data_IF_445013241817
#
_entry.id   IF_445013241817
#
_cell.length_a   1.000
_cell.length_b   1.000
_cell.length_c   1.000
_cell.angle_alpha   90.00
_cell.angle_beta   90.00
_cell.angle_gamma   90.00
#
_symmetry.space_group_name_H-M   'P 1'
#
loop_
_entity.id
_entity.type
_entity.pdbx_description
1 polymer ?
#
# COMPACT_ATOMS: atom_id res chain seq x y z
N UNK A 1 43.89 -20.05 -43.73
CA UNK A 1 43.99 -19.03 -42.33
C UNK A 1 42.92 -18.66 -42.01
N UNK A 2 41.73 -18.83 -41.42
CA UNK A 2 39.96 -18.22 -41.51
C UNK A 2 40.75 -17.35 -40.17
N UNK A 3 40.31 -16.02 -40.31
CA UNK A 3 40.21 -15.43 -38.77
C UNK A 3 38.73 -15.58 -38.27
N UNK A 4 38.47 -15.87 -37.47
CA UNK A 4 37.17 -15.60 -36.33
C UNK A 4 37.22 -14.56 -35.97
N UNK A 5 35.72 -13.80 -36.70
CA UNK A 5 35.28 -12.80 -36.01
C UNK A 5 34.78 -12.75 -34.65
N UNK A 6 35.44 -11.96 -34.09
CA UNK A 6 35.23 -12.22 -32.66
C UNK A 6 33.72 -11.56 -32.06
N UNK A 7 33.47 -10.35 -32.93
CA UNK A 7 32.28 -9.66 -32.84
C UNK A 7 30.81 -10.35 -32.87
N UNK A 8 31.19 -11.50 -33.45
CA UNK A 8 29.86 -12.36 -34.15
C UNK A 8 29.67 -13.19 -33.01
N UNK A 9 30.91 -14.13 -32.25
CA UNK A 9 30.53 -14.53 -31.12
C UNK A 9 30.17 -13.48 -29.84
N UNK A 10 30.50 -12.63 -29.51
CA UNK A 10 30.19 -11.23 -28.42
C UNK A 10 28.26 -11.17 -28.69
N UNK A 11 27.52 -10.96 -30.09
CA UNK A 11 26.25 -10.86 -30.42
C UNK A 11 25.55 -11.92 -30.13
N UNK A 12 26.40 -13.52 -30.22
CA UNK A 12 25.28 -14.51 -30.37
C UNK A 12 25.51 -14.63 -28.73
N UNK A 13 26.52 -14.49 -28.13
CA UNK A 13 26.47 -14.61 -26.85
C UNK A 13 25.91 -13.79 -25.64
N UNK A 14 25.12 -12.36 -26.37
CA UNK A 14 24.43 -11.17 -25.76
C UNK A 14 23.17 -11.76 -25.81
N UNK A 15 22.46 -12.71 -26.89
CA UNK A 15 21.27 -13.27 -27.13
C UNK A 15 21.11 -14.25 -26.66
N UNK A 16 22.29 -15.24 -26.17
CA UNK A 16 21.87 -16.61 -25.52
C UNK A 16 21.48 -15.91 -23.97
N UNK A 17 22.07 -14.98 -23.59
CA UNK A 17 21.94 -14.35 -22.33
C UNK A 17 20.91 -13.88 -22.47
N UNK A 18 20.29 -13.24 -22.91
CA UNK A 18 18.55 -12.55 -22.98
C UNK A 18 17.90 -13.98 -22.95
N UNK A 19 18.04 -14.81 -23.39
CA UNK A 19 17.18 -16.22 -23.30
C UNK A 19 17.43 -16.92 -22.29
N UNK A 20 18.06 -17.35 -21.19
CA UNK A 20 18.62 -17.84 -20.24
C UNK A 20 18.62 -17.42 -18.74
N UNK A 21 18.24 -15.56 -18.98
CA UNK A 21 17.75 -14.85 -17.42
C UNK A 21 15.73 -14.96 -17.98
N UNK A 22 15.39 -16.09 -18.54
CA UNK A 22 14.34 -16.77 -17.84
C UNK A 22 13.87 -17.56 -16.70
N UNK A 23 14.86 -16.47 -15.20
CA UNK A 23 14.71 -17.39 -14.14
C UNK A 23 13.08 -17.60 -13.92
N UNK A 24 12.91 -19.08 -13.89
CA UNK A 24 11.74 -19.31 -13.54
C UNK A 24 11.29 -18.97 -11.93
N UNK A 25 10.74 -17.39 -12.09
CA UNK A 25 10.21 -16.58 -10.83
C UNK A 25 9.15 -17.59 -10.66
N UNK A 26 8.54 -18.32 -9.90
CA UNK A 26 7.51 -19.36 -9.59
C UNK A 26 6.36 -18.06 -9.96
N UNK A 27 5.50 -18.80 -11.07
CA UNK A 27 4.56 -17.55 -11.60
C UNK A 27 3.46 -17.64 -10.24
N UNK A 28 3.71 -16.27 -9.43
CA UNK A 28 2.69 -15.96 -7.87
C UNK A 28 1.55 -16.34 -8.65
N UNK A 29 0.97 -17.51 -8.11
CA UNK A 29 -0.33 -17.84 -8.61
C UNK A 29 -1.14 -16.50 -8.27
N UNK A 30 -1.67 -16.33 -9.85
CA UNK A 30 -2.22 -14.86 -9.89
C UNK A 30 -3.79 -15.51 -10.25
N UNK A 31 -4.87 -15.15 -8.93
CA UNK A 31 -5.85 -15.29 -8.82
C UNK A 31 -7.39 -14.42 -9.76
N UNK A 32 -8.02 -15.28 -10.75
CA UNK A 32 -8.79 -14.64 -11.50
C UNK A 32 -9.84 -13.39 -10.60
N UNK A 33 -9.86 -12.16 -10.35
CA UNK A 33 -11.36 -11.24 -10.30
C UNK A 33 -12.63 -12.15 -10.67
N UNK A 34 -13.04 -12.55 -9.61
CA UNK A 34 -14.38 -13.29 -9.75
C UNK A 34 -15.52 -12.61 -10.94
N UNK A 35 -15.77 -13.10 -11.71
CA UNK A 35 -17.03 -12.45 -12.07
C UNK A 35 -18.31 -11.87 -11.50
N UNK A 36 -18.59 -12.72 -10.70
CA UNK A 36 -19.30 -12.65 -9.97
C UNK A 36 -18.88 -13.19 -8.21
N UNK A 37 -19.31 -11.99 -7.38
CA UNK A 37 -18.89 -12.50 -6.08
C UNK A 37 -19.75 -13.50 -5.57
N UNK A 38 -19.41 -14.73 -5.54
CA UNK A 38 -20.27 -15.97 -4.54
C UNK A 38 -20.88 -14.76 -3.04
N UNK A 39 -21.63 -14.79 -3.19
CA UNK A 39 -22.16 -14.49 -1.64
C UNK A 39 -21.61 -15.32 -0.51
N UNK A 40 -20.81 -14.77 -0.34
CA UNK A 40 -20.34 -16.02 0.98
C UNK A 40 -21.44 -16.54 1.67
N UNK A 41 -21.21 -17.68 1.39
CA UNK A 41 -22.70 -18.62 1.98
C UNK A 41 -21.86 -20.14 2.56
N UNK A 42 -21.09 -19.81 3.27
CA UNK A 42 -20.85 -20.77 3.94
C UNK A 42 -20.36 -20.16 5.54
N UNK A 43 -19.87 -18.88 5.94
CA UNK A 43 -20.16 -18.31 6.93
C UNK A 43 -21.92 -17.73 6.96
N UNK A 44 -22.41 -17.95 8.35
CA UNK A 44 -23.63 -17.32 8.04
C UNK A 44 -23.73 -15.79 8.37
N UNK A 45 -24.65 -14.90 7.38
CA UNK A 45 -24.69 -13.49 7.63
C UNK A 45 -24.69 -13.20 8.75
N UNK A 46 -23.94 -12.01 9.60
CA UNK A 46 -23.87 -11.85 10.95
C UNK A 46 -25.28 -11.62 11.32
N UNK A 47 -26.37 -12.33 12.20
CA UNK A 47 -27.29 -11.89 12.96
C UNK A 47 -27.86 -10.78 13.37
N UNK A 48 -26.86 -10.31 14.42
CA UNK A 48 -26.75 -8.72 14.89
C UNK A 48 -26.54 -7.91 14.08
N UNK A 49 -27.12 -6.65 14.99
CA UNK A 49 -27.04 -5.38 13.98
C UNK A 49 -25.78 -4.73 13.83
N UNK A 50 -25.38 -4.70 14.95
CA UNK A 50 -24.04 -4.08 15.21
C UNK A 50 -23.28 -4.96 14.25
N UNK A 51 -22.98 -5.96 14.17
CA UNK A 51 -22.31 -7.37 13.54
C UNK A 51 -22.44 -6.58 11.39
N UNK A 52 -23.57 -6.46 11.33
CA UNK A 52 -24.11 -5.98 10.01
C UNK A 52 -23.76 -4.69 9.72
N UNK A 53 -24.14 -3.98 10.73
CA UNK A 53 -23.07 -2.45 10.59
C UNK A 53 -21.89 -2.08 10.42
N UNK A 54 -21.27 -3.04 11.30
CA UNK A 54 -19.34 -2.78 11.51
C UNK A 54 -19.22 -3.58 9.82
N UNK A 55 -19.68 -4.69 9.42
CA UNK A 55 -19.15 -5.60 8.07
C UNK A 55 -19.58 -4.03 6.85
N UNK A 56 -20.79 -3.75 6.98
CA UNK A 56 -20.97 -2.90 6.22
C UNK A 56 -19.69 -1.81 6.06
N UNK A 57 -19.72 -0.89 6.99
CA UNK A 57 -18.32 -0.19 6.69
C UNK A 57 -17.04 -0.88 6.27
N UNK A 58 -16.56 -2.11 6.87
CA UNK A 58 -15.74 -2.49 6.30
C UNK A 58 -15.68 -3.00 5.16
N UNK A 59 -16.94 -3.01 4.81
CA UNK A 59 -16.86 -3.47 3.53
C UNK A 59 -17.12 -2.49 2.33
N UNK A 60 -17.92 -1.05 2.62
CA UNK A 60 -17.39 0.11 1.96
C UNK A 60 -16.14 0.44 2.15
N UNK A 61 -15.26 0.23 3.13
CA UNK A 61 -13.84 0.86 2.73
C UNK A 61 -13.23 0.69 2.25
N UNK A 62 -12.95 -1.22 2.05
CA UNK A 62 -12.56 -1.84 0.66
C UNK A 62 -13.13 -1.99 -0.76
N UNK A 63 -14.03 -1.49 -0.93
CA UNK A 63 -15.05 -0.78 -2.11
C UNK A 63 -14.47 -0.02 -2.69
N UNK A 64 -14.12 1.31 -1.84
CA UNK A 64 -13.05 2.38 -2.17
C UNK A 64 -11.79 2.25 -2.82
N UNK A 65 -11.45 1.16 -2.03
CA UNK A 65 -9.97 0.87 -2.46
C UNK A 65 -9.93 -0.15 -4.61
N UNK A 66 -11.27 -0.12 -4.85
CA UNK A 66 -10.76 -0.67 -5.96
C UNK A 66 -11.13 0.32 -7.27
N UNK A 67 -10.30 0.08 -8.09
CA UNK A 67 -10.29 1.04 -9.42
C UNK A 67 -11.42 0.74 -9.93
N UNK A 68 -11.93 2.16 -10.45
CA UNK A 68 -11.86 3.04 -10.08
C UNK A 68 -12.15 4.01 -9.04
N UNK A 69 -13.28 2.92 -8.11
CA UNK A 69 -13.81 3.67 -7.33
C UNK A 69 -12.71 4.97 -5.67
N UNK A 70 -11.24 4.63 -6.12
CA UNK A 70 -10.37 5.70 -5.23
C UNK A 70 -10.02 7.15 -5.68
N UNK A 71 -10.41 6.95 -6.98
CA UNK A 71 -10.02 8.34 -7.75
C UNK A 71 -10.88 9.66 -7.15
N UNK A 72 -11.66 9.88 -6.81
CA UNK A 72 -12.41 11.03 -6.05
C UNK A 72 -11.70 11.62 -4.98
N UNK A 73 -10.85 10.41 -4.15
CA UNK A 73 -9.85 10.61 -3.28
C UNK A 73 -8.60 11.54 -3.36
N UNK A 74 -8.32 10.51 -4.81
CA UNK A 74 -7.20 10.78 -4.84
C UNK A 74 -7.34 12.62 -5.61
N UNK A 75 -8.36 13.05 -5.81
CA UNK A 75 -8.71 14.35 -6.34
C UNK A 75 -9.04 15.27 -5.39
N UNK A 76 -9.78 14.71 -4.11
CA UNK A 76 -10.72 15.66 -3.34
C UNK A 76 -10.18 15.36 -1.53
N UNK A 77 -9.01 14.52 -1.84
CA UNK A 77 -8.46 14.07 0.05
C UNK A 77 -9.57 13.69 0.46
N UNK A 78 -10.36 13.62 1.75
CA UNK A 78 -11.02 13.38 2.54
C UNK A 78 -12.46 13.72 2.26
N UNK A 79 -12.84 15.12 1.54
CA UNK A 79 -13.74 15.28 0.95
C UNK A 79 -14.50 14.49 -0.43
N UNK A 80 -13.68 13.26 -0.96
CA UNK A 80 -14.12 11.96 -1.51
C UNK A 80 -14.09 10.77 -0.77
N UNK A 81 -13.88 11.14 0.76
CA UNK A 81 -14.79 9.75 1.29
C UNK A 81 -16.03 9.97 1.77
N UNK A 82 -17.59 8.85 1.50
CA UNK A 82 -18.48 9.08 1.90
C UNK A 82 -18.69 8.99 3.40
N UNK A 83 -19.10 10.13 4.31
CA UNK A 83 -19.09 10.74 5.61
C UNK A 83 -19.77 9.40 6.30
N UNK A 84 -19.39 9.64 7.27
CA UNK A 84 -19.56 8.55 8.48
C UNK A 84 -18.81 7.03 8.77
N UNK A 85 -17.73 6.73 7.50
CA UNK A 85 -17.00 6.02 7.40
C UNK A 85 -15.75 5.77 8.60
N UNK A 86 -15.08 6.91 8.59
CA UNK A 86 -14.35 7.08 9.51
C UNK A 86 -14.63 8.25 10.73
N UNK A 87 -14.34 8.43 11.75
CA UNK A 87 -14.52 9.36 13.05
C UNK A 87 -13.48 10.70 12.17
N UNK A 88 -13.37 11.95 12.90
CA UNK A 88 -12.34 12.73 12.30
C UNK A 88 -11.17 12.24 12.97
N UNK A 89 -11.55 11.69 14.56
CA UNK A 89 -10.15 12.10 15.23
C UNK A 89 -9.78 10.08 14.93
N UNK A 90 -10.03 9.49 13.76
CA UNK A 90 -9.54 8.46 14.03
C UNK A 90 -7.94 7.79 14.11
N UNK A 91 -7.51 7.16 14.53
CA UNK A 91 -5.92 6.70 15.07
C UNK A 91 -5.83 5.26 14.26
N UNK A 92 -4.62 5.04 13.76
CA UNK A 92 -4.27 3.85 13.35
C UNK A 92 -3.01 2.93 12.99
N UNK A 93 -2.93 2.16 12.88
CA UNK A 93 -1.65 1.40 12.08
C UNK A 93 -1.99 0.64 10.88
N UNK A 94 -0.82 0.71 9.93
CA UNK A 94 -1.05 -0.15 8.98
C UNK A 94 0.56 -0.61 8.76
N UNK A 95 0.54 -1.63 9.56
CA UNK A 95 2.31 -2.82 9.12
C UNK A 95 1.99 -3.33 8.37
N UNK A 96 3.27 -2.90 7.36
CA UNK A 96 4.35 -2.41 7.18
C UNK A 96 4.33 -1.02 7.07
N UNK A 97 4.06 -0.09 7.07
CA UNK A 97 3.86 1.32 6.71
C UNK A 97 3.89 2.04 7.66
N UNK A 98 3.41 2.24 8.71
CA UNK A 98 3.55 2.93 10.42
C UNK A 98 2.26 3.50 10.55
N UNK A 99 2.20 4.17 11.46
CA UNK A 99 1.47 5.06 12.27
C UNK A 99 0.78 6.45 11.83
N UNK A 100 -0.69 6.21 11.75
CA UNK A 100 -1.30 7.52 11.29
C UNK A 100 -2.62 7.74 12.76
N UNK A 101 -2.73 9.46 12.13
CA UNK A 101 -3.57 10.31 12.96
C UNK A 101 -4.08 11.25 12.95
N UNK A 102 -5.91 10.83 12.95
CA UNK A 102 -6.74 12.01 12.28
C UNK A 102 -6.97 11.29 10.95
N UNK A 103 -8.37 11.76 10.51
CA UNK A 103 -9.03 11.40 9.28
C UNK A 103 -7.77 11.54 7.89
N UNK A 104 -7.58 12.67 7.85
CA UNK A 104 -6.74 12.99 6.21
C UNK A 104 -4.97 11.94 6.25
N UNK A 105 -4.95 11.33 7.22
CA UNK A 105 -3.68 10.41 7.72
C UNK A 105 -4.26 9.04 7.10
N UNK A 106 -5.65 8.96 8.01
CA UNK A 106 -5.94 7.55 7.52
C UNK A 106 -6.59 7.03 6.51
N UNK A 107 -7.37 8.03 5.71
CA UNK A 107 -7.69 7.80 4.63
C UNK A 107 -7.14 7.45 3.37
N UNK A 108 -5.95 8.33 3.32
CA UNK A 108 -4.82 8.25 2.04
C UNK A 108 -4.45 6.98 2.03
N UNK A 109 -3.82 6.52 3.49
CA UNK A 109 -2.90 5.39 3.10
C UNK A 109 -3.73 4.06 2.75
N UNK A 110 -5.45 4.18 3.75
CA UNK A 110 -5.97 2.99 2.72
C UNK A 110 -6.26 3.21 0.99
N UNK A 111 -6.84 4.52 0.65
CA UNK A 111 -7.49 5.06 -0.88
C UNK A 111 -5.79 5.25 -1.86
N UNK A 112 -5.13 6.09 -1.27
CA UNK A 112 -4.65 6.65 -2.31
C UNK A 112 -2.91 5.63 -2.31
N UNK A 113 -2.57 4.76 -2.11
CA UNK A 113 -2.26 3.66 -1.94
C UNK A 113 -2.30 2.47 -2.78
N UNK A 114 -3.88 2.64 -2.79
CA UNK A 114 -4.09 1.15 -3.66
C UNK A 114 -3.57 1.74 -5.29
N UNK A 115 -3.02 0.87 -5.86
CA UNK A 115 -2.15 0.84 -7.33
C UNK A 115 -3.21 1.59 -8.21
N UNK A 116 -2.32 2.41 -9.09
CA UNK A 116 -3.20 2.85 -10.35
C UNK A 116 -2.21 2.51 -11.32
N UNK A 117 -3.61 1.96 -12.30
CA UNK A 117 -3.15 1.90 -13.24
C UNK A 117 -1.23 2.40 -14.13
N UNK A 118 -1.61 3.49 -14.50
CA UNK A 118 -0.81 4.58 -14.62
C UNK A 118 0.07 5.28 -13.65
N UNK A 119 0.13 4.48 -12.47
CA UNK A 119 1.32 4.59 -12.05
C UNK A 119 2.26 3.42 -11.46
N UNK A 120 2.15 2.78 -11.92
CA UNK A 120 3.54 1.00 -12.43
C UNK A 120 3.32 0.70 -13.73
N UNK A 121 4.49 0.46 -13.81
CA UNK A 121 4.96 -0.08 -15.42
C UNK A 121 4.22 -1.31 -15.69
N UNK A 122 3.41 -2.34 -15.04
CA UNK A 122 2.24 -3.15 -15.25
C UNK A 122 0.85 -2.93 -15.52
N UNK A 123 0.49 -1.59 -15.30
CA UNK A 123 -0.49 -1.06 -15.18
C UNK A 123 -1.74 -1.78 -14.03
N UNK A 124 -0.63 -2.77 -13.57
CA UNK A 124 -1.58 -2.93 -12.14
C UNK A 124 -2.50 -2.52 -11.25
N UNK A 125 -3.61 -2.40 -11.49
CA UNK A 125 -4.90 -2.33 -10.26
C UNK A 125 -5.08 -3.05 -9.21
N UNK A 126 -6.38 -3.30 -8.37
CA UNK A 126 -6.67 -3.53 -7.76
C UNK A 126 -8.67 -3.25 -8.30
N UNK A 127 -8.89 -4.36 -8.82
CA UNK A 127 -10.27 -4.38 -9.62
C UNK A 127 -11.29 -5.29 -8.77
N UNK A 128 -11.24 -5.97 -7.64
CA UNK A 128 -12.04 -6.27 -6.66
C UNK A 128 -11.36 -6.48 -5.02
N UNK A 129 -12.52 -7.12 -4.34
CA UNK A 129 -12.16 -7.39 -3.20
C UNK A 129 -13.41 -8.32 -2.20
N UNK A 130 -12.71 -9.38 -1.37
CA UNK A 130 -13.62 -9.96 -0.64
C UNK A 130 -13.27 -10.13 0.39
N UNK A 131 -14.07 -10.21 1.64
CA UNK A 131 -13.98 -10.39 2.95
C UNK A 131 -14.00 -12.07 3.62
N UNK A 132 -12.73 -12.68 3.67
CA UNK A 132 -12.71 -14.34 3.57
C UNK A 132 -13.19 -14.42 5.27
N UNK A 133 -13.03 -13.75 5.93
CA UNK A 133 -12.86 -14.10 7.54
C UNK A 133 -13.51 -12.83 7.49
N UNK A 134 -15.09 -12.38 8.44
CA UNK A 134 -15.27 -11.49 9.56
C UNK A 134 -16.07 -11.71 10.71
N UNK A 135 -15.45 -11.11 11.66
CA UNK A 135 -16.35 -11.19 13.12
C UNK A 135 -16.26 -9.60 13.92
N UNK A 136 -17.42 -9.93 14.37
CA UNK A 136 -17.75 -8.63 15.26
C UNK A 136 -18.02 -9.16 16.97
N UNK A 137 -17.14 -8.97 17.63
CA UNK A 137 -17.52 -9.93 18.80
C UNK A 137 -18.32 -8.70 19.51
N UNK A 138 -18.31 -7.55 19.65
CA UNK A 138 -19.53 -6.98 20.30
C UNK A 138 -19.88 -5.74 19.42
N UNK A 139 -20.06 -4.76 19.71
CA UNK A 139 -20.97 -3.59 19.20
C UNK A 139 -20.07 -2.72 18.29
N UNK A 140 -18.33 -2.52 18.99
CA UNK A 140 -17.87 -1.64 18.95
C UNK A 140 -16.14 -2.26 18.59
N UNK A 141 -16.09 -3.80 18.41
CA UNK A 141 -14.91 -4.25 17.63
C UNK A 141 -15.23 -5.43 17.42
N UNK A 142 -14.39 -5.42 16.06
CA UNK A 142 -14.64 -6.15 14.63
C UNK A 142 -13.04 -6.37 14.32
N UNK A 143 -13.02 -8.35 13.67
CA UNK A 143 -11.72 -8.64 13.02
C UNK A 143 -12.27 -8.83 11.62
N UNK A 144 -11.09 -8.55 10.72
CA UNK A 144 -11.50 -8.83 9.36
C UNK A 144 -10.21 -9.48 8.72
N UNK A 145 -10.20 -10.29 7.64
CA UNK A 145 -9.43 -11.16 6.39
C UNK A 145 -9.82 -10.68 5.16
N UNK A 146 -8.79 -9.91 4.12
CA UNK A 146 -9.99 -9.64 2.86
C UNK A 146 -8.94 -9.71 2.19
N UNK A 147 -8.82 -10.40 1.01
CA UNK A 147 -7.97 -10.64 -0.54
C UNK A 147 -8.75 -9.30 -0.93
N UNK A 148 -8.03 -9.04 -1.84
CA UNK A 148 -7.46 -7.57 -2.80
C UNK A 148 -7.00 -8.34 -4.26
N UNK A 149 -8.35 -8.32 -4.71
CA UNK A 149 -7.80 -9.09 -6.27
C UNK A 149 -7.27 -7.77 -7.18
N UNK A 150 -6.48 -8.32 -7.85
CA UNK A 150 -5.34 -7.47 -8.96
C UNK A 150 -5.42 -7.91 -10.24
N UNK A 151 -5.18 -6.61 -11.45
CA UNK A 151 -5.49 -6.91 -12.56
C UNK A 151 -5.11 -5.82 -13.52
N UNK A 152 -4.52 -6.55 -14.89
CA UNK A 152 -4.25 -5.32 -15.67
C UNK A 152 -4.99 -4.55 -15.95
N UNK A 153 -4.85 -3.37 -15.66
CA UNK A 153 -6.09 -2.28 -16.66
C UNK A 153 -5.59 -1.45 -17.60
N UNK A 154 -5.44 -1.88 -19.00
CA UNK A 154 -5.09 -0.62 -19.83
C UNK A 154 -5.63 -1.32 -21.02
N UNK A 155 -7.49 -0.64 -21.25
CA UNK A 155 -8.43 -0.48 -22.28
C UNK A 155 -8.02 -0.70 -23.41
N UNK A 156 -8.20 -1.64 -23.89
CA UNK A 156 -7.36 -2.03 -25.52
C UNK A 156 -6.14 -2.65 -26.28
N UNK A 157 -5.56 -2.87 -24.88
CA UNK A 157 -4.28 -3.73 -24.50
C UNK A 157 -4.95 -5.13 -24.57
N UNK A 158 -3.92 -5.80 -25.31
CA UNK A 158 -4.55 -7.27 -25.40
C UNK A 158 -4.36 -8.12 -24.32
N UNK A 159 -3.58 -7.60 -23.39
CA UNK A 159 -3.51 -8.00 -21.91
C UNK A 159 -4.24 -7.37 -20.30
N UNK A 160 -5.25 -6.84 -21.08
CA UNK A 160 -6.72 -5.60 -20.24
C UNK A 160 -7.35 -6.95 -19.70
N UNK A 161 -7.21 -6.81 -18.50
CA UNK A 161 -7.88 -7.62 -17.71
C UNK A 161 -7.23 -9.27 -17.35
N UNK A 162 -5.83 -9.00 -17.73
CA UNK A 162 -4.83 -10.46 -16.88
C UNK A 162 -4.95 -10.40 -15.53
N UNK A 163 -5.70 -11.57 -14.59
CA UNK A 163 -4.79 -11.71 -13.74
C UNK A 163 -3.90 -11.64 -12.85
N UNK A 164 -3.53 -10.49 -11.60
CA UNK A 164 -2.23 -10.68 -10.87
C UNK A 164 -2.73 -11.14 -9.36
N UNK A 165 -1.49 -11.33 -8.84
CA UNK A 165 -1.45 -11.97 -7.78
C UNK A 165 -2.30 -10.49 -6.76
N UNK A 166 -3.24 -11.75 -5.62
CA UNK A 166 -4.04 -10.83 -4.55
C UNK A 166 -3.24 -10.48 -3.66
N UNK A 167 -3.91 -9.17 -3.28
CA UNK A 167 -3.24 -9.09 -1.97
C UNK A 167 -4.15 -9.05 -0.58
N UNK A 168 -3.37 -9.35 0.16
CA UNK A 168 -4.32 -10.20 1.49
C UNK A 168 -3.92 -8.94 2.89
N UNK A 169 -4.66 -8.63 3.75
CA UNK A 169 -5.34 -7.69 4.31
C UNK A 169 -5.71 -8.18 5.51
N UNK A 170 -5.11 -8.52 6.77
CA UNK A 170 -5.51 -8.76 8.23
C UNK A 170 -6.33 -7.36 9.01
N UNK A 171 -6.93 -7.01 9.46
CA UNK A 171 -7.69 -6.22 10.10
C UNK A 171 -8.23 -6.09 11.62
N UNK A 172 -7.75 -5.52 12.59
CA UNK A 172 -8.62 -5.36 13.86
C UNK A 172 -9.49 -3.66 13.79
N UNK A 173 -10.57 -3.20 14.09
CA UNK A 173 -10.96 -2.59 13.61
C UNK A 173 -12.24 -2.03 15.24
N UNK A 174 -12.00 -0.81 15.37
CA UNK A 174 -12.79 -0.66 16.66
C UNK A 174 -13.80 0.86 16.09
N UNK A 175 -14.92 0.70 16.39
CA UNK A 175 -16.15 1.60 15.92
C UNK A 175 -16.48 3.07 16.67
N UNK A 176 -16.79 4.18 16.26
CA UNK A 176 -17.66 5.09 17.56
C UNK A 176 -19.00 4.18 17.61
N UNK A 177 -20.19 5.08 18.17
CA UNK A 177 -21.29 4.61 18.38
C UNK A 177 -22.21 5.22 17.15
N UNK A 178 -21.34 5.72 16.49
CA UNK A 178 -22.44 5.68 14.90
C UNK A 178 -21.88 4.85 13.81
N UNK A 179 -20.94 3.94 14.48
CA UNK A 179 -20.26 2.92 13.26
C UNK A 179 -19.62 3.47 12.39
N UNK A 180 -18.40 4.64 13.11
CA UNK A 180 -17.76 4.92 11.71
C UNK A 180 -16.09 4.45 12.58
N UNK A 181 -15.19 4.25 11.62
CA UNK A 181 -14.37 3.39 12.71
C UNK A 181 -13.37 5.06 13.54
N UNK A 182 -13.13 4.66 14.58
CA UNK A 182 -12.42 5.12 15.65
C UNK A 182 -10.64 4.75 15.60
N UNK A 183 -10.52 3.26 15.72
CA UNK A 183 -9.29 2.86 15.76
C UNK A 183 -9.34 1.66 14.69
N UNK A 184 -7.87 1.57 14.06
CA UNK A 184 -7.65 0.29 13.31
C UNK A 184 -6.22 0.18 13.00
N UNK A 185 -5.82 -1.77 13.20
CA UNK A 185 -4.75 -2.06 13.67
C UNK A 185 -4.64 -3.20 12.28
N UNK A 186 -4.26 -2.68 10.84
CA UNK A 186 -4.05 -3.39 9.68
C UNK A 186 -2.51 -3.96 9.95
N UNK A 187 -2.55 -5.44 9.29
CA UNK A 187 -1.49 -5.55 8.78
C UNK A 187 -1.95 -6.70 7.50
N UNK A 188 -0.59 -6.19 6.39
CA UNK A 188 -0.12 -6.84 5.23
C UNK A 188 0.74 -7.64 5.21
N UNK A 189 0.27 -9.01 5.05
CA UNK A 189 2.16 -9.91 5.45
C UNK A 189 2.52 -9.83 3.63
N UNK A 190 3.77 -10.01 4.49
CA UNK A 190 4.68 -10.15 2.69
C UNK A 190 4.73 -8.98 1.60
N UNK A 191 4.31 -7.64 1.83
CA UNK A 191 4.00 -6.85 1.31
C UNK A 191 5.33 -6.79 -0.03
N UNK A 192 6.50 -6.91 0.55
CA UNK A 192 7.54 -6.78 -0.26
C UNK A 192 7.66 -7.93 -1.51
N UNK A 193 7.19 -9.04 -1.08
CA UNK A 193 7.07 -10.30 -2.68
C UNK A 193 5.82 -9.68 -3.25
N UNK A 194 4.62 -9.11 -3.05
CA UNK A 194 3.30 -8.97 -3.58
C UNK A 194 3.87 -7.37 -4.09
N UNK A 195 4.60 -6.59 -4.10
CA UNK A 195 4.74 -5.40 -4.80
C UNK A 195 5.79 -5.73 -6.20
N UNK A 196 7.04 -6.88 -5.62
CA UNK A 196 7.84 -7.29 -6.94
C UNK A 196 6.84 -7.97 -7.94
N UNK A 197 6.12 -9.10 -7.45
CA UNK A 197 5.46 -10.13 -8.44
C UNK A 197 4.17 -8.72 -9.25
N UNK A 198 3.65 -7.91 -8.68
CA UNK A 198 2.70 -7.04 -8.90
C UNK A 198 3.06 -6.24 -9.79
N UNK A 199 3.44 -5.08 -9.27
CA UNK A 199 4.40 -4.04 -10.13
C UNK A 199 5.38 -3.97 -10.64
N UNK A 200 5.76 -5.07 -10.55
CA UNK A 200 7.43 -5.62 -11.59
C UNK A 200 8.48 -4.23 -10.45
N UNK A 201 8.21 -4.11 -9.40
CA UNK A 201 9.02 -3.51 -8.56
C UNK A 201 10.32 -4.11 -7.91
N UNK A 202 11.05 -4.78 -8.81
CA UNK A 202 12.18 -5.52 -8.18
C UNK A 202 12.92 -5.05 -7.25
N UNK A 203 13.06 -4.68 -6.11
CA UNK A 203 14.16 -4.18 -5.26
C UNK A 203 15.87 -4.91 -5.42
N UNK A 204 15.90 -6.12 -5.91
CA UNK A 204 16.69 -6.63 -5.54
C UNK A 204 17.75 -6.43 -6.60
N UNK A 205 17.13 -5.60 -8.16
CA UNK A 205 17.39 -5.38 -9.13
C UNK A 205 18.25 -3.95 -9.20
N UNK A 206 20.14 -3.78 -9.49
CA UNK A 206 20.24 -2.22 -9.42
C UNK A 206 19.88 -1.41 -10.21
N UNK A 207 19.62 -1.78 -11.01
CA UNK A 207 19.10 -1.16 -12.23
C UNK A 207 17.81 -0.46 -11.74
N UNK A 208 17.23 -1.51 -11.82
CA UNK A 208 16.08 -0.87 -11.15
C UNK A 208 15.91 -0.12 -9.92
N UNK A 209 16.88 -0.41 -9.20
CA UNK A 209 17.18 0.71 -7.74
C UNK A 209 17.40 1.76 -8.18
N UNK A 210 18.75 2.13 -9.22
CA UNK A 210 19.03 3.39 -9.59
C UNK A 210 17.83 3.97 -10.60
N UNK A 211 17.50 3.39 -11.36
CA UNK A 211 16.10 3.75 -11.90
C UNK A 211 15.21 4.46 -11.06
N UNK A 212 14.79 3.49 -10.09
CA UNK A 212 13.53 4.25 -9.30
C UNK A 212 14.16 5.77 -8.04
N UNK A 213 15.34 5.92 -8.36
CA UNK A 213 16.37 6.50 -6.98
C UNK A 213 15.85 7.88 -8.10
N UNK A 214 16.09 7.80 -9.64
CA UNK A 214 15.89 9.05 -10.13
C UNK A 214 14.59 9.51 -10.67
N UNK A 215 13.16 8.37 -10.55
CA UNK A 215 12.16 8.81 -10.51
C UNK A 215 11.54 9.51 -9.34
N UNK A 216 11.83 8.78 -8.24
CA UNK A 216 11.88 9.47 -7.19
C UNK A 216 11.93 11.19 -6.90
N UNK A 217 13.43 11.05 -7.27
CA UNK A 217 14.33 12.76 -7.34
C UNK A 217 13.53 13.40 -8.25
N UNK A 218 13.16 13.22 -9.52
CA UNK A 218 12.52 13.60 -10.47
C UNK A 218 11.42 14.46 -10.09
N UNK A 219 10.48 13.45 -9.59
CA UNK A 219 9.28 13.52 -9.37
C UNK A 219 8.84 14.50 -7.90
N UNK A 220 10.15 14.11 -6.50
CA UNK A 220 10.08 15.01 -5.67
C UNK A 220 10.29 17.02 -6.34
N UNK A 221 11.18 16.80 -7.55
CA UNK A 221 11.82 18.05 -7.51
C UNK A 221 10.28 18.40 -8.65
N UNK A 222 9.37 18.20 -9.09
CA UNK A 222 8.48 18.31 -9.53
C UNK A 222 7.13 18.66 -9.04
N UNK A 223 6.78 18.00 -7.79
CA UNK A 223 5.99 18.26 -6.94
C UNK A 223 5.97 18.84 -5.77
N UNK A 224 6.84 18.59 -4.83
CA UNK A 224 7.55 19.79 -4.04
C UNK A 224 8.46 20.70 -4.15
N UNK A 225 7.82 22.06 -4.15
CA UNK A 225 7.91 23.45 -4.60
C UNK A 225 7.61 24.66 -3.61
N UNK A 226 8.57 25.73 -3.87
CA UNK A 226 8.27 26.88 -2.84
C UNK A 226 8.45 26.49 -1.30
N UNK A 227 7.76 26.10 -0.45
CA UNK A 227 8.08 26.09 1.00
C UNK A 227 8.04 24.18 1.15
N UNK A 228 7.65 23.92 0.21
CA UNK A 228 7.53 22.30 0.02
C UNK A 228 8.76 21.44 -0.40
N UNK A 229 9.88 22.49 -0.67
CA UNK A 229 10.62 22.15 -2.16
C UNK A 229 12.03 21.92 -0.51
N UNK A 230 12.16 20.16 -0.70
CA UNK A 230 12.84 19.10 -0.33
C UNK A 230 14.91 19.07 -0.37
N UNK A 231 15.12 19.63 -2.03
CA UNK A 231 16.32 19.21 -2.44
C UNK A 231 16.38 20.48 -3.43
N UNK A 232 17.85 20.78 -3.54
CA UNK A 232 18.24 21.77 -4.51
C UNK A 232 17.98 21.36 -6.24
N UNK A 233 18.60 20.03 -5.97
CA UNK A 233 18.33 19.60 -7.38
C UNK A 233 18.28 18.59 -7.23
N UNK A 234 17.83 17.60 -8.23
CA UNK A 234 17.81 16.54 -8.89
C UNK A 234 19.22 15.52 -8.77
N UNK A 235 20.12 15.93 -8.65
CA UNK A 235 21.15 15.21 -8.98
C UNK A 235 21.71 15.52 -7.11
N UNK A 236 21.71 16.51 -6.50
CA UNK A 236 21.64 15.94 -5.30
C UNK A 236 20.73 14.80 -4.39
N UNK A 237 19.78 15.14 -4.51
CA UNK A 237 18.56 13.69 -4.10
C UNK A 237 19.65 12.39 -4.82
N UNK A 238 19.70 12.48 -5.52
CA UNK A 238 20.22 10.93 -6.24
C UNK A 238 21.24 10.93 -5.58
N UNK A 239 22.30 11.89 -5.34
CA UNK A 239 23.53 11.11 -4.50
C UNK A 239 22.74 11.51 -3.20
N UNK A 240 22.29 11.57 -2.84
CA UNK A 240 22.30 11.38 -1.10
C UNK A 240 21.07 10.06 -1.21
N UNK A 241 20.12 10.10 -1.59
CA UNK A 241 19.46 9.04 -1.53
C UNK A 241 20.17 7.68 -2.23
N UNK A 242 20.90 7.65 -3.11
CA UNK A 242 21.99 6.58 -3.40
C UNK A 242 23.07 5.85 -1.98
N UNK A 243 23.10 7.28 -1.00
CA UNK A 243 23.68 6.62 0.35
C UNK A 243 22.65 5.66 1.38
N UNK A 244 21.62 6.10 0.85
CA UNK A 244 20.51 5.10 1.82
C UNK A 244 20.37 3.20 1.73
N UNK A 245 20.13 2.51 2.55
CA UNK A 245 19.43 1.70 1.97
C UNK A 245 18.56 1.95 1.47
N UNK A 246 18.07 1.09 0.62
CA UNK A 246 17.21 0.89 -0.24
C UNK A 246 15.95 0.43 0.60
N UNK A 247 16.09 -0.79 1.30
CA UNK A 247 14.63 -1.36 1.85
C UNK A 247 14.29 -2.34 1.63
N UNK A 248 13.57 -2.72 2.17
CA UNK A 248 11.90 -3.54 1.90
C UNK A 248 10.26 -3.09 2.23
N UNK A 249 9.66 -3.26 1.71
CA UNK A 249 8.05 -3.00 1.46
C UNK A 249 7.82 -3.08 2.49
N UNK A 250 8.83 -4.64 3.56
CA UNK A 250 7.81 -5.30 5.16
C UNK A 250 8.65 -4.12 6.04
N UNK A 251 9.54 -2.96 5.84
CA UNK A 251 10.07 -2.10 6.49
C UNK A 251 9.77 -0.54 5.70
N UNK A 252 8.72 -0.28 4.83
CA UNK A 252 8.05 0.96 4.67
C UNK A 252 8.11 1.92 5.70
N UNK A 253 8.56 2.15 6.81
CA UNK A 253 7.99 3.20 7.54
C UNK A 253 9.96 3.66 8.05
N UNK A 254 10.95 3.04 7.71
CA UNK A 254 12.75 3.51 8.23
C UNK A 254 13.10 4.14 7.25
N UNK A 255 13.88 4.71 7.67
CA UNK A 255 15.06 5.76 6.68
C UNK A 255 15.56 5.15 5.42
N UNK A 256 14.93 4.44 4.43
CA UNK A 256 14.76 3.46 3.42
C UNK A 256 14.38 4.71 1.98
N UNK A 257 14.42 3.95 1.37
CA UNK A 257 14.30 4.34 -0.61
C UNK A 257 12.99 3.92 -0.80
N UNK A 258 12.73 3.12 -0.12
CA UNK A 258 10.94 2.09 -0.16
C UNK A 258 9.92 3.28 0.54
N UNK A 259 10.64 3.61 1.64
CA UNK A 259 9.49 4.68 2.21
C UNK A 259 9.12 5.92 2.02
N UNK A 260 10.26 6.23 0.74
CA UNK A 260 10.19 7.68 0.25
C UNK A 260 9.60 7.24 -1.22
N UNK A 261 9.51 6.18 -1.43
CA UNK A 261 8.76 6.07 -2.77
C UNK A 261 7.43 6.24 -2.95
N UNK A 262 7.29 5.14 -1.42
CA UNK A 262 5.52 5.56 -1.01
C UNK A 262 5.05 7.24 -0.35
N UNK A 263 5.86 7.61 0.01
CA UNK A 263 5.35 9.25 0.53
C UNK A 263 5.36 10.00 -1.06
N UNK A 264 6.21 9.63 -1.95
CA UNK A 264 6.54 10.11 -3.10
C UNK A 264 4.92 10.12 -4.23
N UNK A 265 4.26 8.94 -3.80
CA UNK A 265 2.93 8.84 -4.35
C UNK A 265 1.96 9.66 -3.86
N UNK A 266 2.12 9.94 -2.59
CA UNK A 266 1.19 10.71 -1.63
C UNK A 266 1.08 12.33 -1.63
N UNK A 267 2.43 12.67 -2.33
CA UNK A 267 2.34 14.24 -2.78
C UNK A 267 1.66 14.15 -3.45
N UNK A 268 0.59 13.65 -4.31
CA UNK A 268 -0.31 14.03 -5.44
C UNK A 268 -1.45 14.46 -4.63
N UNK A 269 -1.80 14.00 -3.61
CA UNK A 269 -2.55 14.17 -2.64
C UNK A 269 -2.42 15.50 -1.18
N UNK A 270 -1.47 15.50 -0.90
CA UNK A 270 -1.30 16.38 0.30
C UNK A 270 0.04 16.43 0.53
N UNK A 271 0.72 17.64 -0.98
CA UNK A 271 2.44 17.51 -0.68
C UNK A 271 2.72 18.39 0.46
N UNK A 272 1.86 19.16 0.93
CA UNK A 272 2.44 19.89 2.52
C UNK A 272 2.78 19.12 3.33
N UNK A 273 2.26 17.92 3.68
CA UNK A 273 2.02 16.93 4.18
C UNK A 273 3.05 15.88 4.18
N UNK A 274 3.23 15.50 2.56
CA UNK A 274 4.13 14.30 2.38
C UNK A 274 5.75 14.56 2.01
N UNK A 275 5.56 15.86 1.06
CA UNK A 275 6.86 16.50 0.88
C UNK A 275 7.81 16.13 1.72
N UNK A 276 7.84 16.88 3.31
CA UNK A 276 8.61 16.58 4.24
C UNK A 276 9.48 15.10 4.31
N UNK A 277 8.89 14.06 4.19
CA UNK A 277 9.03 12.86 3.69
C UNK A 277 10.08 12.00 3.21
N UNK A 278 9.48 12.56 2.32
CA UNK A 278 10.57 12.59 0.96
C UNK A 278 12.25 13.21 1.09
N UNK A 279 12.09 14.21 1.97
CA UNK A 279 13.60 14.76 1.97
C UNK A 279 14.55 14.25 2.46
N UNK A 280 15.58 15.06 2.93
CA UNK A 280 16.78 14.44 3.65
C UNK A 280 16.67 14.02 5.06
N UNK A 281 15.78 14.45 5.43
CA UNK A 281 15.37 14.11 7.21
C UNK A 281 14.36 13.02 6.91
N UNK A 282 13.86 12.86 5.89
CA UNK A 282 12.63 11.55 6.32
C UNK A 282 11.22 12.97 7.15
N UNK A 283 11.10 13.40 7.06
CA UNK A 283 10.39 14.55 7.99
C UNK A 283 9.95 13.92 9.34
N UNK A 284 10.46 13.18 9.73
CA UNK A 284 9.92 11.90 10.85
C UNK A 284 8.73 11.19 10.68
N UNK A 285 8.77 10.97 9.24
CA UNK A 285 7.86 9.60 9.15
C UNK A 285 9.18 8.63 8.26
N UNK A 286 10.03 8.68 7.39
CA UNK A 286 10.55 8.06 6.88
C UNK A 286 11.85 7.94 7.72
N UNK A 287 12.02 7.42 9.26
CA UNK A 287 13.27 7.70 9.61
C UNK A 287 13.54 5.97 10.99
N UNK A 288 13.88 5.66 10.89
CA UNK A 288 14.46 4.48 11.59
C UNK A 288 13.62 4.97 13.21
N UNK A 289 13.25 3.51 13.44
CA UNK A 289 12.40 3.22 14.86
C UNK A 289 12.80 2.66 15.79
N UNK A 290 13.35 2.08 16.65
CA UNK A 290 13.23 0.81 17.25
C UNK A 290 12.09 -0.19 17.21
N UNK A 291 12.08 -1.23 17.19
CA UNK A 291 11.35 -2.21 16.62
C UNK A 291 9.98 -2.34 17.63
N UNK A 292 10.14 -2.56 19.15
CA UNK A 292 9.34 -1.75 20.39
C UNK A 292 8.36 -0.77 20.72
N UNK A 293 9.61 0.37 20.29
CA UNK A 293 8.84 1.68 19.87
C UNK A 293 7.63 1.92 18.74
N UNK A 294 7.83 1.06 17.41
CA UNK A 294 7.00 0.79 16.80
C UNK A 294 5.87 -0.12 17.24
N UNK A 295 6.21 -1.13 17.49
CA UNK A 295 5.06 -1.97 17.51
C UNK A 295 4.25 -2.19 18.42
N UNK A 296 4.19 -1.77 19.76
CA UNK A 296 4.05 -1.52 21.20
C UNK A 296 3.64 -0.42 21.62
N UNK A 297 3.63 0.60 20.83
CA UNK A 297 3.18 1.76 20.66
C UNK A 297 1.75 2.46 21.09
N UNK A 298 1.28 1.06 20.97
CA UNK A 298 -0.26 1.16 21.03
C UNK A 298 -1.03 2.07 22.58
N UNK A 299 -0.11 2.50 23.84
CA UNK A 299 -0.12 3.57 24.58
C UNK A 299 -0.35 4.98 24.23
N UNK A 300 0.38 5.09 23.14
CA UNK A 300 0.85 6.64 22.68
C UNK A 300 0.14 6.67 21.67
N UNK A 301 -0.20 5.95 20.40
CA UNK A 301 -1.23 5.79 19.61
C UNK A 301 -2.44 6.02 19.61
N UNK A 302 -2.65 4.73 20.25
CA UNK A 302 -4.25 4.95 20.72
C UNK A 302 -5.01 5.63 21.65
N UNK A 303 -3.90 6.12 22.57
CA UNK A 303 -4.13 6.88 23.55
C UNK A 303 -4.97 5.42 24.74
N UNK A 304 -5.39 3.97 24.79
CA UNK A 304 -5.16 3.08 25.75
C UNK A 304 -3.93 2.11 26.17
N UNK A 305 -4.30 1.30 27.29
CA UNK A 305 -3.27 0.76 27.63
C UNK A 305 -2.75 -0.58 27.16
N UNK A 306 -1.36 -0.98 26.58
CA UNK A 306 -1.37 -2.01 25.72
C UNK A 306 -2.15 -2.88 25.56
N UNK A 307 -2.10 -3.44 24.21
CA UNK A 307 -3.17 -4.73 23.97
C UNK A 307 -5.00 -4.68 24.84
N UNK A 308 -5.29 -3.36 24.98
CA UNK A 308 -6.98 -2.95 25.15
C UNK A 308 -7.37 -2.40 24.10
N UNK A 309 -6.87 -1.82 23.00
CA UNK A 309 -7.84 -1.47 21.99
C UNK A 309 -8.75 -1.95 21.68
N UNK A 310 -8.20 -2.81 21.00
CA UNK A 310 -9.83 -3.89 20.36
C UNK A 310 -10.24 -5.44 21.01
N UNK A 311 -10.39 -4.78 22.74
CA UNK A 311 -10.82 -5.37 23.55
C UNK A 311 -12.36 -5.01 23.57
N UNK A 312 -13.89 -5.90 23.84
CA UNK A 312 -14.69 -5.24 24.27
C UNK A 312 -14.92 -5.10 25.64
N UNK A 313 -15.89 -4.44 25.67
CA UNK A 313 -15.63 -3.65 27.18
C UNK A 313 -16.76 -4.42 27.92
N UNK A 314 -16.92 -4.16 29.28
CA UNK A 314 -17.98 -4.73 29.95
C UNK A 314 -19.40 -4.80 30.03
N UNK A 315 -19.61 -3.64 29.38
CA UNK A 315 -20.99 -3.32 29.17
C UNK A 315 -21.71 -3.60 27.63
N UNK A 316 -20.61 -4.52 27.13
CA UNK A 316 -20.98 -4.02 25.14
C UNK A 316 -21.62 -5.49 24.99
N UNK A 317 -22.55 -6.77 25.86
CA UNK A 317 -22.56 -7.54 25.80
C UNK A 317 -24.68 -7.45 25.89
#
# INVERSE_FOLDING_TARGET
>A
MFRLNLTLLAIAWALLQLHLVAITIPHARAWPTPPSWVPHFKSQRPADYYARRNLKTISTIYSLTVYPRQLPIFQAGGAGVPKGLFNNDVVGRVDPVGNFTGFEHSIEYFFALSPLPQGNPVNAAITGYQITEFSSQCRDVAASVVYLYCSIVNPGAPDHGTPLPPLKQVAFWRFDDHGAVLKYDAWIPNLHSWVESTTAAYVADPAFRAASIQQICAGTQARCTGANTQWASVDECVAALSQKTYGSYDEAWGDNVVCRSIHLVLTQVRPDTHCPHVGPTGGGKCVDVNYPDNYFADETLYGQPKGQTFMCGASDD
#
